data_IF_564303719344
#
_entry.id   IF_564303719344
#
_cell.length_a   1.000
_cell.length_b   1.000
_cell.length_c   1.000
_cell.angle_alpha   90.00
_cell.angle_beta   90.00
_cell.angle_gamma   90.00
#
_symmetry.space_group_name_H-M   'P 1'
#
loop_
_entity.id
_entity.type
_entity.pdbx_description
1 polymer ?
#
# COMPACT_ATOMS: atom_id res chain seq x y z
N UNK A 1 3.99 -9.02 -14.61
CA UNK A 1 3.97 -9.40 -13.12
C UNK A 1 4.59 -7.76 -12.75
N UNK A 2 6.30 -8.07 -12.99
CA UNK A 2 7.00 -7.33 -12.44
C UNK A 2 6.80 -6.05 -12.75
N UNK A 3 6.73 -5.83 -13.56
CA UNK A 3 5.97 -4.09 -14.37
C UNK A 3 5.45 -3.12 -13.28
N UNK A 4 4.33 -4.05 -13.17
CA UNK A 4 2.71 -3.61 -12.26
C UNK A 4 3.04 -3.52 -10.74
N UNK A 5 4.35 -4.29 -10.53
CA UNK A 5 4.67 -4.40 -9.28
C UNK A 5 5.59 -3.10 -8.84
N UNK A 6 6.15 -3.20 -9.74
CA UNK A 6 7.44 -1.73 -9.54
C UNK A 6 6.52 -0.42 -9.49
N UNK A 7 5.43 -0.38 -10.37
CA UNK A 7 4.86 0.87 -10.69
C UNK A 7 3.97 1.17 -9.37
N UNK A 8 3.58 0.05 -9.06
CA UNK A 8 2.54 -0.36 -7.56
C UNK A 8 3.64 0.63 -6.54
N UNK A 9 5.43 -0.36 -6.32
CA UNK A 9 5.88 0.15 -5.20
C UNK A 9 6.56 1.81 -5.45
N UNK A 10 6.05 2.17 -6.55
CA UNK A 10 6.59 3.73 -6.88
C UNK A 10 5.26 4.76 -6.26
N UNK A 11 4.04 4.26 -6.23
CA UNK A 11 3.01 4.58 -5.95
C UNK A 11 2.98 5.06 -4.43
N UNK A 12 3.47 3.58 -3.47
CA UNK A 12 3.27 3.60 -2.30
C UNK A 12 4.57 4.38 -1.63
N UNK A 13 5.53 4.30 -2.49
CA UNK A 13 6.97 5.44 -1.94
C UNK A 13 6.37 6.40 -1.83
N UNK A 14 5.60 7.40 -3.16
CA UNK A 14 5.28 8.48 -2.45
C UNK A 14 3.84 8.77 -1.76
N UNK A 15 3.20 7.78 -2.04
CA UNK A 15 2.64 7.91 -0.49
C UNK A 15 3.13 7.73 1.02
N UNK A 16 4.39 7.20 1.32
CA UNK A 16 5.21 7.63 2.10
C UNK A 16 5.81 9.16 2.45
N UNK A 17 6.63 9.27 1.13
CA UNK A 17 6.81 10.57 1.46
C UNK A 17 5.61 12.14 1.93
N UNK A 18 4.30 11.52 0.92
CA UNK A 18 3.65 12.48 1.27
C UNK A 18 3.18 12.20 3.12
N UNK A 19 3.03 11.46 3.31
CA UNK A 19 2.64 11.30 4.99
C UNK A 19 3.37 11.67 5.60
N UNK A 20 5.08 11.00 5.48
CA UNK A 20 6.56 11.56 6.78
C UNK A 20 6.01 13.41 6.30
N UNK A 21 6.24 14.33 5.79
CA UNK A 21 6.09 15.44 5.37
C UNK A 21 4.70 16.31 5.98
N UNK A 22 3.95 15.19 6.19
CA UNK A 22 2.48 15.86 6.73
C UNK A 22 1.80 15.33 8.04
N UNK A 23 2.52 14.52 8.46
CA UNK A 23 2.40 14.06 9.70
C UNK A 23 1.02 13.49 9.73
N UNK A 24 1.05 12.71 8.64
CA UNK A 24 -0.44 11.69 8.26
C UNK A 24 -0.16 10.03 9.00
N UNK A 25 -1.21 9.91 9.09
CA UNK A 25 -1.46 8.56 10.03
C UNK A 25 -0.77 7.37 8.51
N UNK A 26 -0.23 6.41 8.82
CA UNK A 26 0.43 5.33 8.47
C UNK A 26 -0.48 4.51 7.78
N UNK A 27 -1.86 4.85 8.39
CA UNK A 27 -3.11 3.51 8.33
C UNK A 27 -4.16 4.51 8.05
N UNK A 28 -4.91 4.14 7.13
CA UNK A 28 -6.15 4.21 6.42
C UNK A 28 -7.11 3.39 6.06
N UNK A 29 -7.66 2.58 7.25
CA UNK A 29 -8.63 1.43 7.07
C UNK A 29 -9.58 1.38 6.26
N UNK A 30 -10.03 2.78 6.08
CA UNK A 30 -11.38 3.24 5.57
C UNK A 30 -11.40 3.05 3.98
N UNK A 31 -10.03 3.77 3.72
CA UNK A 31 -9.57 3.87 2.00
C UNK A 31 -9.29 2.40 1.84
N UNK A 32 -8.29 1.44 2.38
CA UNK A 32 -7.90 0.04 2.53
C UNK A 32 -9.57 -0.96 1.54
N UNK A 33 -10.68 -1.03 2.77
CA UNK A 33 -12.09 -0.89 2.49
C UNK A 33 -12.63 -0.69 1.25
N UNK A 34 -12.83 0.52 1.30
CA UNK A 34 -12.97 1.12 -0.61
C UNK A 34 -12.31 0.70 -1.79
N UNK A 35 -11.01 -0.03 -1.15
CA UNK A 35 -10.23 -0.46 -2.51
C UNK A 35 -10.66 -2.00 -2.79
N UNK A 36 -10.74 -2.74 -1.31
CA UNK A 36 -11.30 -3.72 -1.88
C UNK A 36 -12.32 -4.04 -2.68
N UNK A 37 -13.59 -3.63 -2.04
CA UNK A 37 -14.84 -3.69 -2.27
C UNK A 37 -14.63 -2.77 -4.16
N UNK A 38 -14.36 -1.94 -4.36
CA UNK A 38 -14.37 -1.87 -5.80
C UNK A 38 -13.40 -2.50 -6.65
N UNK A 39 -12.42 -3.09 -6.37
CA UNK A 39 -12.03 -3.95 -7.06
C UNK A 39 -12.48 -5.45 -7.07
N UNK A 40 -12.99 -5.79 -6.08
CA UNK A 40 -13.60 -6.81 -6.42
C UNK A 40 -15.18 -6.85 -7.00
N UNK A 41 -15.65 -5.27 -6.62
CA UNK A 41 -17.00 -5.43 -7.64
C UNK A 41 -16.37 -5.15 -9.83
N UNK A 42 -15.46 -4.97 -9.61
CA UNK A 42 -15.14 -5.21 -11.34
C UNK A 42 -14.55 -6.73 -11.61
N UNK A 43 -14.36 -7.70 -10.77
CA UNK A 43 -14.10 -8.91 -11.16
C UNK A 43 -14.87 -9.35 -12.02
N UNK A 44 -14.82 -9.47 -13.18
CA UNK A 44 -15.78 -10.58 -14.19
C UNK A 44 -15.62 -12.17 -13.80
N UNK A 45 -14.92 -12.85 -13.16
CA UNK A 45 -14.55 -14.03 -13.13
C UNK A 45 -14.59 -14.41 -11.71
N UNK A 46 -15.92 -14.80 -11.25
CA UNK A 46 -16.54 -14.95 -9.53
C UNK A 46 -15.86 -16.05 -9.16
N UNK A 47 -15.55 -16.85 -10.04
CA UNK A 47 -14.66 -18.30 -9.48
C UNK A 47 -13.45 -17.49 -8.87
N UNK A 48 -12.67 -16.49 -9.15
CA UNK A 48 -11.36 -16.03 -8.62
C UNK A 48 -11.38 -15.36 -7.70
N UNK A 49 -12.90 -15.07 -7.02
CA UNK A 49 -13.10 -13.41 -6.25
C UNK A 49 -12.40 -14.15 -4.63
N UNK A 50 -12.40 -15.13 -3.96
CA UNK A 50 -11.65 -15.39 -3.32
C UNK A 50 -10.32 -15.60 -3.49
N UNK A 51 -9.65 -15.96 -4.01
CA UNK A 51 -8.32 -15.85 -4.45
C UNK A 51 -7.80 -14.35 -4.55
N UNK A 52 -8.63 -13.30 -5.39
CA UNK A 52 -8.29 -12.00 -5.87
C UNK A 52 -8.32 -11.16 -4.40
N UNK A 53 -9.28 -11.74 -3.59
CA UNK A 53 -9.66 -10.78 -2.41
C UNK A 53 -8.27 -11.15 -1.46
N UNK A 54 -7.65 -12.37 -1.15
CA UNK A 54 -6.59 -12.53 -0.42
C UNK A 54 -5.59 -11.77 -1.23
N UNK A 55 -5.11 -12.11 -2.94
CA UNK A 55 -4.27 -11.10 -3.54
C UNK A 55 -4.16 -10.18 -3.38
N UNK A 56 -5.03 -8.89 -3.29
CA UNK A 56 -5.20 -7.68 -2.56
C UNK A 56 -5.17 -6.81 -1.15
N UNK A 57 -5.41 -8.25 -0.41
CA UNK A 57 -4.81 -8.18 0.89
C UNK A 57 -3.55 -8.25 1.44
N UNK A 58 -3.04 -9.25 0.73
CA UNK A 58 -1.39 -9.19 0.72
C UNK A 58 -0.62 -8.13 -0.11
N UNK A 59 -0.99 -7.97 -0.99
CA UNK A 59 -0.24 -6.51 -1.72
C UNK A 59 -0.69 -5.18 -0.61
N UNK A 60 -1.16 -5.44 0.21
CA UNK A 60 -1.98 -4.04 1.50
C UNK A 60 -1.06 -3.89 2.04
N UNK A 61 -0.73 -5.17 2.91
CA UNK A 61 0.66 -5.65 3.34
C UNK A 61 1.62 -5.14 3.35
N UNK A 62 2.05 -5.87 2.38
CA UNK A 62 3.59 -5.30 1.22
C UNK A 62 3.90 -3.46 1.26
N UNK A 63 2.97 -3.18 1.24
CA UNK A 63 2.54 -1.78 0.93
C UNK A 63 2.83 -0.90 1.83
N UNK A 64 2.05 -1.73 3.39
CA UNK A 64 2.41 -1.37 4.40
C UNK A 64 3.56 -0.83 5.60
N UNK A 65 4.29 -2.36 5.24
CA UNK A 65 5.92 -3.03 5.63
C UNK A 65 6.82 -1.86 4.99
N UNK A 66 6.63 -1.61 3.41
CA UNK A 66 6.99 -0.99 3.10
C UNK A 66 7.05 0.51 3.60
N UNK A 67 5.89 1.23 3.49
CA UNK A 67 5.92 2.59 3.87
C UNK A 67 6.43 2.86 5.34
N UNK A 68 6.60 1.93 6.60
CA UNK A 68 6.99 1.70 7.60
C UNK A 68 7.88 1.87 7.50
N UNK A 69 8.95 0.93 6.66
CA UNK A 69 10.35 0.74 6.84
C UNK A 69 11.05 2.22 6.23
N UNK A 70 10.40 2.35 5.28
CA UNK A 70 11.16 3.76 4.28
C UNK A 70 10.53 5.33 5.74
N UNK A 71 9.58 5.26 6.20
CA UNK A 71 9.76 6.22 7.51
C UNK A 71 10.63 6.05 8.62
N UNK A 72 10.91 4.75 8.54
CA UNK A 72 11.64 4.52 9.76
C UNK A 72 12.99 4.29 9.46
N UNK A 73 13.08 4.74 8.48
CA UNK A 73 14.96 5.19 7.44
C UNK A 73 14.95 6.40 7.70
N UNK A 74 13.75 7.41 7.16
CA UNK A 74 13.96 8.28 7.09
C UNK A 74 14.13 9.20 8.65
N UNK A 75 13.57 8.81 9.36
CA UNK A 75 14.05 9.43 11.21
C UNK A 75 15.03 9.07 11.88
N UNK A 76 15.53 8.02 11.18
CA UNK A 76 16.53 7.89 11.46
C UNK A 76 18.04 8.81 10.94
N UNK A 77 17.37 9.13 9.66
CA UNK A 77 18.29 9.72 8.90
C UNK A 77 18.97 11.14 9.40
N UNK A 78 17.64 11.87 9.77
CA UNK A 78 17.29 13.07 10.24
C UNK A 78 17.63 13.55 11.61
N UNK A 79 18.46 12.20 12.57
CA UNK A 79 18.37 12.13 14.13
C UNK A 79 20.29 11.95 13.62
N UNK A 80 20.61 11.22 12.88
CA UNK A 80 22.15 11.21 12.52
C UNK A 80 23.05 12.39 12.13
N UNK A 81 21.76 13.65 11.80
CA UNK A 81 22.88 14.58 11.23
C UNK A 81 22.31 16.25 12.49
#
# INVERSE_FOLDING_TARGET
MRILFEQRMACVKAVAEYKFNNHGDIFDQNREEKMLKKNLSKLEASEYAKAYEQFLQEILLVSKAYQKDWILSKESDERGN
#
